data_IF_701246630836
#
_entry.id   IF_701246630836
#
_cell.length_a   1.000
_cell.length_b   1.000
_cell.length_c   1.000
_cell.angle_alpha   90.00
_cell.angle_beta   90.00
_cell.angle_gamma   90.00
#
_symmetry.space_group_name_H-M   'P 1'
#
loop_
_entity.id
_entity.type
_entity.pdbx_description
1 polymer ?
#
# COMPACT_ATOMS: atom_id res chain seq x y z
N UNK A 1 20.15 17.01 71.83
CA UNK A 1 20.58 16.36 71.05
C UNK A 1 19.22 17.07 69.92
N UNK A 2 18.25 17.85 69.40
CA UNK A 2 16.86 17.61 69.00
C UNK A 2 17.03 18.43 67.46
N UNK A 3 17.98 19.46 67.12
CA UNK A 3 18.22 20.30 66.18
C UNK A 3 18.90 19.76 64.85
N UNK A 4 19.25 18.66 64.90
CA UNK A 4 20.23 18.32 63.78
C UNK A 4 19.27 16.96 62.64
N UNK A 5 18.15 16.27 63.53
CA UNK A 5 17.55 15.83 63.42
C UNK A 5 16.53 16.14 62.65
N UNK A 6 15.50 16.89 62.97
CA UNK A 6 14.28 18.05 62.48
C UNK A 6 15.10 18.73 61.28
N UNK A 7 16.13 19.26 61.18
CA UNK A 7 16.53 19.35 60.00
C UNK A 7 17.31 18.42 58.80
N UNK A 8 17.53 17.54 59.28
CA UNK A 8 17.84 16.39 58.09
C UNK A 8 16.37 15.67 57.73
N UNK A 9 15.27 15.64 58.44
CA UNK A 9 14.32 15.38 58.08
C UNK A 9 13.34 16.09 56.92
N UNK A 10 13.44 17.64 57.62
CA UNK A 10 12.91 18.49 56.42
C UNK A 10 13.46 18.43 54.96
N UNK A 11 14.81 18.13 55.19
CA UNK A 11 15.53 18.45 53.73
C UNK A 11 15.27 16.97 53.11
N UNK A 12 14.99 16.15 53.96
CA UNK A 12 14.74 14.70 53.03
C UNK A 12 13.55 14.63 52.44
N UNK A 13 12.30 15.36 53.32
CA UNK A 13 11.06 15.68 52.75
C UNK A 13 10.62 16.37 51.87
N UNK A 14 11.32 17.33 51.84
CA UNK A 14 12.03 18.41 50.38
C UNK A 14 12.90 17.47 48.78
N UNK A 15 13.65 16.77 49.28
CA UNK A 15 14.44 16.17 48.41
C UNK A 15 13.04 15.41 47.57
N UNK A 16 12.18 14.66 48.47
CA UNK A 16 11.16 13.52 47.70
C UNK A 16 10.34 14.20 47.24
N UNK A 17 9.56 15.32 47.11
CA UNK A 17 8.45 15.76 46.61
C UNK A 17 9.18 16.54 45.43
N UNK A 18 10.62 16.84 45.33
CA UNK A 18 11.13 17.25 43.95
C UNK A 18 11.07 16.49 43.14
N UNK A 19 10.96 14.68 43.65
CA UNK A 19 10.93 14.06 42.27
C UNK A 19 9.68 13.22 42.18
N UNK A 20 8.71 13.61 42.44
CA UNK A 20 7.25 13.31 42.10
C UNK A 20 6.50 14.79 40.78
N UNK A 21 7.80 15.25 39.96
CA UNK A 21 7.61 16.10 38.99
C UNK A 21 7.67 15.18 37.91
N UNK A 22 7.80 14.46 37.32
CA UNK A 22 7.88 13.63 36.43
C UNK A 22 7.34 12.37 36.60
N UNK A 23 6.02 12.69 36.75
CA UNK A 23 4.64 11.69 36.18
C UNK A 23 4.81 11.98 34.80
N UNK A 24 5.50 11.11 34.06
CA UNK A 24 5.57 11.45 32.32
C UNK A 24 4.23 12.05 31.75
N UNK A 25 3.64 12.89 31.45
CA UNK A 25 2.62 13.35 30.80
C UNK A 25 2.36 12.38 29.79
N UNK A 26 1.46 11.48 30.09
CA UNK A 26 0.72 10.62 28.84
C UNK A 26 0.56 11.81 27.98
N UNK A 27 1.07 11.65 26.38
CA UNK A 27 1.34 12.79 24.98
C UNK A 27 -0.41 13.12 25.40
N UNK A 28 -0.47 14.63 25.33
CA UNK A 28 -1.80 15.09 24.93
C UNK A 28 -2.80 14.34 23.96
N UNK A 29 -1.81 14.06 23.07
CA UNK A 29 -2.09 13.18 21.49
C UNK A 29 -1.55 11.83 21.53
N UNK A 30 -2.03 10.93 21.37
CA UNK A 30 -1.82 9.48 20.83
C UNK A 30 -0.87 9.77 19.85
N UNK A 31 0.74 9.24 19.81
CA UNK A 31 1.44 9.34 18.12
C UNK A 31 1.00 8.40 17.17
N UNK A 32 1.03 8.61 16.42
CA UNK A 32 0.33 7.68 15.28
C UNK A 32 1.44 6.37 15.31
N UNK A 33 0.67 5.71 15.64
CA UNK A 33 1.74 4.03 15.45
C UNK A 33 1.11 3.02 14.52
N UNK A 34 2.20 3.46 13.53
CA UNK A 34 2.15 2.55 12.30
C UNK A 34 1.68 0.94 12.39
N UNK A 35 2.40 0.55 13.60
CA UNK A 35 1.76 -1.37 14.02
C UNK A 35 0.36 -1.38 13.95
N UNK A 36 -0.50 -0.27 14.68
CA UNK A 36 -1.62 -0.23 15.59
C UNK A 36 -2.59 0.05 14.42
N UNK A 37 -1.59 0.93 13.51
CA UNK A 37 -2.38 1.17 12.10
C UNK A 37 -2.92 -0.20 11.19
N UNK A 38 -1.44 -0.68 11.03
CA UNK A 38 -1.61 -2.17 10.32
C UNK A 38 -2.41 -3.24 11.21
N UNK A 39 -2.83 -2.99 12.08
CA UNK A 39 -3.59 -4.04 13.21
C UNK A 39 -4.39 -5.09 12.81
N UNK A 40 -4.76 -5.79 12.42
CA UNK A 40 -5.61 -6.91 11.93
C UNK A 40 -6.62 -6.81 13.27
N UNK A 41 -6.49 -6.70 14.71
CA UNK A 41 -7.36 -6.35 15.44
C UNK A 41 -8.21 -5.29 15.19
N UNK A 42 -8.11 -4.29 14.80
CA UNK A 42 -8.66 -2.75 14.42
C UNK A 42 -9.17 -3.03 12.60
N UNK A 43 -10.65 -3.40 13.17
CA UNK A 43 -12.08 -3.49 11.82
C UNK A 43 -11.70 -2.71 11.49
N UNK A 44 -11.98 -1.31 11.42
CA UNK A 44 -12.25 -0.22 10.74
C UNK A 44 -11.42 0.84 11.00
N UNK A 45 -10.68 2.04 10.27
CA UNK A 45 -10.26 3.35 11.04
C UNK A 45 -11.02 3.90 11.21
N UNK A 46 -11.08 4.42 12.03
CA UNK A 46 -11.78 5.90 12.80
C UNK A 46 -11.84 7.37 11.93
N UNK A 47 -11.56 7.32 11.01
CA UNK A 47 -11.23 9.19 10.00
C UNK A 47 -12.43 9.24 9.46
N UNK A 48 -12.86 10.10 9.72
CA UNK A 48 -14.09 10.67 8.97
C UNK A 48 -13.76 11.25 7.50
N UNK A 49 -12.65 11.00 7.41
CA UNK A 49 -12.10 11.63 5.82
C UNK A 49 -13.07 11.12 4.54
N UNK A 50 -13.77 12.08 3.47
CA UNK A 50 -14.45 12.04 2.48
C UNK A 50 -13.84 10.97 1.39
N UNK A 51 -14.49 9.61 1.11
CA UNK A 51 -14.28 8.95 -0.02
C UNK A 51 -13.07 10.12 -1.00
N UNK A 52 -12.10 9.26 -1.40
CA UNK A 52 -11.13 9.98 -2.88
C UNK A 52 -11.20 9.21 -3.58
N UNK A 53 -11.22 9.41 -5.28
CA UNK A 53 -10.82 8.35 -6.08
C UNK A 53 -9.11 8.63 -6.67
N UNK A 54 -8.62 7.54 -6.05
CA UNK A 54 -7.01 7.45 -6.27
C UNK A 54 -6.55 7.07 -7.67
N UNK A 55 -7.00 6.21 -7.97
CA UNK A 55 -6.85 5.48 -9.08
C UNK A 55 -8.24 5.33 -10.08
N UNK A 56 -8.28 5.70 -11.59
CA UNK A 56 -9.19 5.53 -12.11
C UNK A 56 -9.06 4.65 -13.67
N UNK A 57 -9.50 3.72 -14.39
CA UNK A 57 -9.45 3.04 -14.95
C UNK A 57 -9.84 3.50 -15.72
N UNK A 58 -11.39 3.58 -16.12
CA UNK A 58 -12.63 4.30 -16.50
C UNK A 58 -13.45 5.09 -15.76
N UNK A 59 -14.76 5.24 -16.06
CA UNK A 59 -16.01 6.32 -15.65
C UNK A 59 -16.37 5.41 -14.94
N UNK A 60 -16.26 3.77 -14.80
CA UNK A 60 -16.91 3.29 -14.03
C UNK A 60 -15.90 1.78 -13.04
N UNK A 61 -15.40 1.94 -13.19
CA UNK A 61 -14.15 0.78 -12.64
C UNK A 61 -12.70 2.14 -11.98
N UNK A 62 -12.82 2.23 -10.72
CA UNK A 62 -11.96 3.16 -10.10
C UNK A 62 -11.58 2.64 -8.70
N UNK A 63 -10.59 2.96 -8.45
CA UNK A 63 -10.23 2.39 -6.56
C UNK A 63 -10.03 3.89 -6.16
N UNK A 64 -10.86 3.87 -4.92
CA UNK A 64 -11.30 5.02 -3.55
C UNK A 64 -10.08 4.91 -2.53
N UNK A 65 -9.64 5.39 -1.91
CA UNK A 65 -9.38 6.02 -0.56
C UNK A 65 -9.93 6.42 0.33
N UNK A 66 -10.59 5.61 1.24
CA UNK A 66 -12.02 5.73 2.45
C UNK A 66 -10.70 5.66 3.57
N UNK A 67 -11.66 5.91 4.94
CA UNK A 67 -11.03 6.56 6.11
C UNK A 67 -10.20 6.76 6.61
N UNK A 68 -8.68 7.79 5.39
CA UNK A 68 -7.72 7.69 5.27
C UNK A 68 -7.56 8.87 6.81
N UNK A 69 -5.99 8.63 7.27
CA UNK A 69 -5.52 9.96 8.37
C UNK A 69 -4.78 10.68 7.27
N UNK A 70 -4.21 10.17 5.94
CA UNK A 70 -4.01 10.95 5.17
C UNK A 70 -3.47 10.22 3.96
N UNK A 71 -2.51 10.95 2.27
CA UNK A 71 -2.70 10.10 1.56
C UNK A 71 -2.05 8.39 1.25
N UNK A 72 -1.42 8.06 2.52
CA UNK A 72 -0.67 7.30 2.74
C UNK A 72 -1.01 5.94 3.79
N UNK A 73 -2.18 6.56 4.57
CA UNK A 73 -2.36 5.53 5.75
C UNK A 73 -4.23 5.34 5.33
N UNK A 74 -4.41 4.93 4.52
CA UNK A 74 -6.20 4.59 4.51
C UNK A 74 -6.53 3.08 4.22
N UNK A 75 -7.95 2.84 3.82
CA UNK A 75 -8.49 1.74 3.48
C UNK A 75 -8.91 1.97 1.95
N UNK A 76 -7.86 1.17 1.08
CA UNK A 76 -8.21 1.09 -0.34
C UNK A 76 -9.19 0.05 -0.46
N UNK A 77 -10.00 0.62 -1.71
CA UNK A 77 -11.42 -0.43 -2.50
C UNK A 77 -11.26 -0.12 -3.80
N UNK A 78 -11.23 -1.07 -4.28
CA UNK A 78 -11.63 -1.18 -5.93
C UNK A 78 -13.58 -1.46 -6.25
N UNK A 79 -13.92 -0.29 -7.11
CA UNK A 79 -15.26 -0.46 -7.28
C UNK A 79 -15.44 -0.33 -8.82
N UNK A 80 -16.47 -0.86 -9.85
CA UNK A 80 -17.01 -1.23 -10.91
C UNK A 80 -18.60 -0.87 -11.05
N UNK A 81 -18.93 -0.03 -10.81
CA UNK A 81 -20.55 0.69 -10.92
C UNK A 81 -21.48 0.02 -11.70
N UNK A 82 -21.07 -0.62 -12.84
CA UNK A 82 -21.66 -0.96 -13.86
C UNK A 82 -22.16 -2.74 -13.51
N UNK A 83 -20.41 -3.08 -12.72
CA UNK A 83 -21.04 -4.67 -12.24
C UNK A 83 -21.66 -5.00 -10.87
N UNK A 84 -21.53 -3.46 -10.26
CA UNK A 84 -22.13 -3.64 -8.74
C UNK A 84 -21.20 -4.13 -8.12
N UNK A 85 -19.54 -4.09 -8.18
CA UNK A 85 -18.79 -4.47 -7.33
C UNK A 85 -18.00 -3.94 -6.35
N UNK A 86 -17.67 -4.10 -5.27
CA UNK A 86 -16.92 -3.41 -4.72
C UNK A 86 -15.95 -4.44 -3.71
N UNK A 87 -14.76 -4.35 -3.64
CA UNK A 87 -13.76 -5.15 -2.94
C UNK A 87 -12.36 -3.96 -2.72
N UNK A 88 -12.48 -5.07 -0.92
CA UNK A 88 -11.40 -3.98 -0.31
C UNK A 88 -10.01 -4.60 -0.56
N UNK A 89 -8.89 -3.82 -1.14
CA UNK A 89 -7.52 -3.72 -2.02
C UNK A 89 -7.05 -3.89 -0.41
N UNK A 90 -7.06 -3.29 0.66
CA UNK A 90 -6.54 -3.68 2.25
C UNK A 90 -6.28 -2.12 2.48
N UNK A 91 -5.42 -2.20 3.83
CA UNK A 91 -5.07 -0.85 4.52
C UNK A 91 -4.03 -0.91 3.96
N UNK A 92 -3.11 0.51 4.33
CA UNK A 92 -1.98 0.79 3.99
C UNK A 92 -1.31 0.50 2.68
N UNK A 93 -2.17 -0.33 1.63
CA UNK A 93 -1.55 -1.13 0.31
C UNK A 93 -1.22 -0.40 -0.93
N UNK A 94 -2.39 -0.13 -0.99
CA UNK A 94 -2.59 0.07 -2.50
C UNK A 94 -2.37 1.41 -3.00
N UNK A 95 -2.93 2.34 -2.03
CA UNK A 95 -2.25 3.83 -2.11
C UNK A 95 -0.74 3.82 -2.13
N UNK A 96 -0.14 3.21 -1.21
CA UNK A 96 1.27 2.92 -1.22
C UNK A 96 2.08 3.05 -2.22
N UNK A 97 1.62 2.26 -3.27
CA UNK A 97 2.43 2.20 -4.54
C UNK A 97 2.84 3.38 -5.19
N UNK A 98 3.77 3.10 -5.38
CA UNK A 98 4.52 4.63 -6.08
C UNK A 98 5.45 4.57 -8.03
N UNK A 99 4.60 3.06 -8.30
CA UNK A 99 5.16 3.18 -9.44
C UNK A 99 4.36 3.25 -10.69
N UNK A 100 4.45 2.55 -11.97
CA UNK A 100 3.32 2.74 -12.62
C UNK A 100 1.85 2.12 -13.04
N UNK A 101 1.28 1.89 -12.95
CA UNK A 101 -0.51 1.32 -13.52
C UNK A 101 -0.91 1.31 -14.86
N UNK A 102 -1.00 0.05 -15.76
CA UNK A 102 -1.84 0.70 -17.66
C UNK A 102 -2.63 -0.46 -16.82
N UNK A 103 -3.82 -0.26 -16.46
CA UNK A 103 -5.09 -1.30 -16.98
C UNK A 103 -5.60 -1.25 -18.24
N UNK A 104 -4.77 -1.68 -19.04
CA UNK A 104 -4.98 -1.60 -20.68
C UNK A 104 -6.27 -2.54 -21.55
N UNK A 105 -6.37 -3.59 -21.00
CA UNK A 105 -7.50 -4.61 -21.08
C UNK A 105 -8.90 -3.97 -21.62
N UNK A 106 -8.95 -4.33 -22.93
CA UNK A 106 -9.96 -3.56 -23.51
C UNK A 106 -11.27 -4.16 -23.54
N UNK A 107 -11.57 -5.71 -22.98
CA UNK A 107 -12.69 -6.44 -22.34
C UNK A 107 -12.84 -6.14 -21.07
N UNK A 108 -12.06 -5.17 -20.26
CA UNK A 108 -12.24 -4.80 -18.81
C UNK A 108 -12.24 -6.14 -17.55
N UNK A 109 -11.76 -7.87 -18.39
CA UNK A 109 -11.65 -9.00 -17.45
C UNK A 109 -10.57 -8.86 -16.96
N UNK A 110 -9.29 -8.23 -17.64
CA UNK A 110 -8.26 -8.53 -16.70
C UNK A 110 -7.71 -7.14 -15.97
N UNK A 111 -7.44 -7.19 -14.95
CA UNK A 111 -6.99 -6.10 -14.12
C UNK A 111 -5.94 -6.62 -13.02
N UNK A 112 -5.00 -5.01 -12.98
CA UNK A 112 -4.02 -5.47 -12.15
C UNK A 112 -4.00 -4.08 -11.03
N UNK A 113 -3.71 -4.76 -9.68
CA UNK A 113 -3.60 -3.52 -8.72
C UNK A 113 -1.93 -3.96 -7.78
N UNK A 114 -1.25 -3.55 -7.66
CA UNK A 114 0.33 -3.53 -7.38
C UNK A 114 -0.04 -2.95 -5.85
N UNK A 115 0.62 -3.28 -4.91
CA UNK A 115 0.15 -2.52 -3.11
C UNK A 115 1.72 -2.43 -3.25
N UNK A 116 2.20 -1.42 -2.02
CA UNK A 116 2.91 -1.27 -1.26
C UNK A 116 2.74 -1.16 0.11
N UNK A 117 3.94 -1.31 1.32
CA UNK A 117 3.22 -1.37 2.75
C UNK A 117 4.10 0.15 2.44
N UNK A 118 3.40 0.54 3.64
CA UNK A 118 3.74 2.03 4.11
C UNK A 118 5.08 2.44 4.26
N UNK A 119 5.79 3.89 3.81
CA UNK A 119 6.86 4.15 4.55
C UNK A 119 7.15 4.02 6.30
N UNK A 120 8.62 3.35 6.19
CA UNK A 120 8.50 2.69 7.90
C UNK A 120 8.34 1.71 8.66
N UNK A 121 7.30 0.73 7.30
CA UNK A 121 6.83 -0.35 8.01
C UNK A 121 8.09 -1.04 7.97
N UNK A 122 8.23 -2.08 9.27
CA UNK A 122 9.11 -3.22 9.10
C UNK A 122 7.88 -4.50 8.99
N UNK A 123 8.19 -5.55 8.37
CA UNK A 123 7.74 -7.12 8.40
C UNK A 123 8.13 -7.94 9.24
N UNK A 124 7.77 -8.52 9.79
CA UNK A 124 8.00 -9.76 10.73
C UNK A 124 8.71 -9.25 11.69
N UNK A 125 10.03 -10.06 11.89
CA UNK A 125 10.55 -9.31 12.86
C UNK A 125 12.12 -8.81 12.15
N UNK A 126 11.69 -7.67 10.51
CA UNK A 126 12.80 -6.91 10.61
C UNK A 126 13.88 -7.86 9.74
N UNK A 127 13.88 -8.62 9.65
CA UNK A 127 15.15 -9.66 9.37
C UNK A 127 15.03 -9.55 7.80
N UNK A 128 14.14 -9.97 7.64
CA UNK A 128 13.65 -11.08 6.05
C UNK A 128 13.69 -9.54 4.90
N UNK A 129 13.33 -8.56 5.17
CA UNK A 129 12.37 -7.38 4.68
C UNK A 129 10.38 -8.29 4.48
N UNK A 130 10.13 -7.22 3.63
CA UNK A 130 8.53 -7.34 3.09
C UNK A 130 8.74 -8.51 1.64
N UNK A 131 7.15 -9.61 1.73
CA UNK A 131 7.04 -10.01 0.66
C UNK A 131 6.02 -9.11 0.25
N UNK A 132 5.87 -8.75 -0.85
CA UNK A 132 4.50 -7.60 -1.84
C UNK A 132 4.52 -8.13 -2.68
N UNK A 133 2.89 -7.95 -2.98
CA UNK A 133 2.00 -8.93 -4.04
C UNK A 133 1.35 -7.79 -4.82
N UNK A 134 1.33 -8.41 -5.59
CA UNK A 134 0.34 -7.16 -6.53
C UNK A 134 -0.88 -8.34 -6.33
N UNK A 135 -2.18 -7.95 -6.67
CA UNK A 135 -3.59 -8.01 -6.90
C UNK A 135 -4.02 -8.37 -8.55
N UNK A 136 -4.25 -9.52 -9.05
CA UNK A 136 -4.85 -9.84 -10.24
C UNK A 136 -5.96 -10.46 -10.28
N UNK A 137 -7.15 -9.86 -11.50
CA UNK A 137 -8.04 -10.57 -11.90
C UNK A 137 -7.91 -10.91 -13.27
N UNK A 138 -8.89 -12.19 -13.57
CA UNK A 138 -9.16 -12.46 -15.01
C UNK A 138 -10.90 -12.54 -14.68
N UNK A 139 -11.48 -12.20 -14.35
CA UNK A 139 -13.28 -11.96 -14.29
C UNK A 139 -14.05 -10.61 -13.79
N UNK A 140 -13.08 -9.70 -14.44
CA UNK A 140 -13.61 -8.02 -14.20
C UNK A 140 -13.37 -7.84 -12.81
N UNK A 141 -12.81 -8.57 -11.92
CA UNK A 141 -12.42 -7.42 -9.94
C UNK A 141 -13.80 -8.24 -9.34
N UNK A 142 -14.45 -9.37 -9.98
CA UNK A 142 -15.22 -10.42 -9.34
C UNK A 142 -14.56 -11.35 -8.14
N UNK A 143 -13.49 -11.69 -8.67
CA UNK A 143 -12.47 -12.01 -7.52
C UNK A 143 -11.21 -11.76 -8.02
N UNK A 144 -9.86 -11.47 -7.19
CA UNK A 144 -8.91 -10.75 -7.13
C UNK A 144 -7.72 -11.96 -6.68
N UNK A 145 -7.05 -12.36 -7.21
CA UNK A 145 -5.67 -14.04 -6.91
C UNK A 145 -4.73 -12.84 -6.64
N UNK A 146 -3.31 -13.73 -6.08
CA UNK A 146 -1.99 -12.59 -5.56
C UNK A 146 -0.86 -13.20 -6.31
N UNK A 147 -0.27 -12.49 -6.22
CA UNK A 147 1.55 -13.03 -6.72
C UNK A 147 2.43 -11.87 -6.15
N UNK A 148 3.69 -12.63 -5.73
CA UNK A 148 4.40 -11.76 -4.74
C UNK A 148 5.42 -11.34 -5.69
N UNK A 149 5.42 -9.99 -6.18
CA UNK A 149 6.67 -9.21 -7.54
C UNK A 149 7.92 -8.51 -6.85
N UNK A 150 7.52 -8.52 -5.50
CA UNK A 150 9.02 -7.59 -4.98
C UNK A 150 9.32 -8.74 -3.37
N UNK A 151 10.21 -9.76 -3.47
CA UNK A 151 10.46 -10.37 -1.98
C UNK A 151 11.91 -9.34 -1.58
N UNK A 152 11.42 -10.25 -0.14
CA UNK A 152 13.01 -9.15 0.60
C UNK A 152 13.20 -8.05 0.31
N UNK A 153 12.01 -6.67 0.43
CA UNK A 153 12.11 -5.67 0.21
C UNK A 153 11.80 -4.87 1.43
N UNK A 154 12.84 -3.67 1.84
CA UNK A 154 13.49 -3.44 3.52
C UNK A 154 12.45 -1.55 3.57
N UNK A 155 11.76 -1.36 2.05
CA UNK A 155 11.41 -0.14 2.22
C UNK A 155 10.90 -0.32 0.47
N UNK A 156 9.42 -1.17 0.58
CA UNK A 156 8.59 -1.36 -0.31
C UNK A 156 7.91 -0.17 -0.91
N UNK A 157 7.67 0.54 0.04
CA UNK A 157 7.00 2.23 -0.28
C UNK A 157 7.72 3.09 -1.64
N UNK A 158 9.13 3.37 -1.17
CA UNK A 158 10.57 3.64 -2.00
C UNK A 158 11.06 2.51 -3.11
N UNK A 159 10.29 1.24 -2.58
CA UNK A 159 11.33 0.57 -4.12
C UNK A 159 10.22 0.04 -5.32
N UNK A 160 9.21 0.33 -4.73
CA UNK A 160 8.05 0.17 -5.82
C UNK A 160 7.96 1.07 -7.05
N UNK A 161 8.71 2.22 -6.65
CA UNK A 161 8.97 3.25 -8.03
C UNK A 161 9.99 2.85 -8.80
N UNK A 162 10.36 1.79 -8.96
CA UNK A 162 11.16 1.01 -9.79
C UNK A 162 10.41 -0.04 -10.78
N UNK A 163 8.95 0.18 -10.73
CA UNK A 163 8.41 -1.01 -11.15
C UNK A 163 6.87 -0.12 -12.08
N UNK A 164 6.85 -0.95 -13.43
CA UNK A 164 5.63 -0.91 -13.97
C UNK A 164 4.66 -2.40 -14.16
N UNK A 165 3.50 -2.19 -13.62
CA UNK A 165 2.59 -3.17 -14.29
C UNK A 165 1.27 -2.73 -15.18
N UNK A 166 1.69 -3.67 -16.47
CA UNK A 166 0.69 -3.29 -17.06
C UNK A 166 -0.09 -4.73 -17.31
N UNK A 167 -1.53 -4.45 -17.87
CA UNK A 167 -2.00 -5.74 -18.08
C UNK A 167 -3.09 -5.28 -19.77
N UNK A 168 -2.98 -6.51 -19.82
CA UNK A 168 -3.50 -6.53 -21.48
C UNK A 168 -4.82 -7.94 -21.56
N UNK A 169 -5.53 -8.25 -22.80
CA UNK A 169 -6.64 -9.12 -22.62
C UNK A 169 -5.93 -10.47 -22.26
N UNK A 170 -4.88 -10.04 -22.84
CA UNK A 170 -4.13 -11.51 -22.85
C UNK A 170 -2.90 -12.31 -22.02
N UNK A 171 -1.63 -11.18 -21.37
CA UNK A 171 -0.72 -10.47 -21.04
C UNK A 171 -0.78 -9.71 -19.29
N UNK A 172 -0.03 -9.84 -18.53
CA UNK A 172 0.21 -8.81 -17.77
C UNK A 172 1.50 -8.82 -17.82
N UNK A 173 1.96 -7.61 -17.75
CA UNK A 173 3.97 -7.13 -18.02
C UNK A 173 3.99 -6.66 -16.56
N UNK A 174 5.23 -7.31 -15.75
CA UNK A 174 5.94 -6.27 -14.30
C UNK A 174 7.39 -6.23 -15.47
N UNK A 175 7.61 -4.86 -15.49
CA UNK A 175 8.55 -4.34 -15.90
C UNK A 175 9.44 -3.53 -14.57
N UNK A 176 10.66 -4.16 -14.48
CA UNK A 176 11.36 -3.24 -13.48
C UNK A 176 12.58 -2.63 -14.20
N UNK A 177 12.96 -1.32 -13.55
CA UNK A 177 14.29 -0.98 -14.01
C UNK A 177 15.14 -1.27 -12.29
N UNK A 178 16.50 -0.56 -12.56
CA UNK A 178 17.26 -1.38 -11.85
C UNK A 178 17.09 0.46 -10.05
N UNK A 179 17.89 -0.33 -9.86
CA UNK A 179 18.37 1.17 -8.58
C UNK A 179 19.01 2.03 -8.92
N UNK A 180 18.40 3.64 -8.46
CA UNK A 180 19.40 4.32 -9.07
C UNK A 180 19.13 4.52 -10.58
N UNK A 181 19.03 3.55 -11.36
CA UNK A 181 18.76 4.14 -12.64
C UNK A 181 17.36 3.62 -13.10
N UNK A 182 16.52 4.53 -12.89
CA UNK A 182 14.92 4.44 -12.98
C UNK A 182 14.23 4.99 -14.69
N UNK A 183 15.66 5.75 -15.40
CA UNK A 183 15.55 5.99 -16.85
C UNK A 183 16.58 4.91 -17.47
N UNK A 184 16.77 3.70 -17.38
CA UNK A 184 17.24 2.46 -17.48
C UNK A 184 16.58 1.54 -18.28
N UNK A 185 17.48 0.58 -19.00
CA UNK A 185 16.13 -0.46 -19.95
C UNK A 185 15.46 -1.97 -18.74
N UNK A 186 14.08 -1.07 -18.82
CA UNK A 186 13.43 -2.09 -17.69
C UNK A 186 13.90 -4.18 -18.24
N UNK A 187 13.75 -4.76 -17.02
CA UNK A 187 14.02 -6.30 -17.12
C UNK A 187 12.22 -6.23 -17.39
N UNK A 188 11.73 -7.20 -18.28
CA UNK A 188 9.93 -7.09 -17.97
C UNK A 188 10.02 -9.12 -17.49
N UNK A 189 8.95 -9.42 -17.16
CA UNK A 189 8.69 -10.60 -16.70
C UNK A 189 6.84 -10.58 -17.21
N UNK A 190 6.33 -11.62 -18.51
CA UNK A 190 5.23 -11.35 -19.01
C UNK A 190 4.57 -12.76 -18.29
N UNK A 191 3.51 -12.60 -17.57
CA UNK A 191 2.33 -13.28 -16.90
C UNK A 191 1.38 -13.72 -18.06
N UNK A 192 1.30 -15.04 -18.29
CA UNK A 192 -0.01 -14.86 -19.32
C UNK A 192 -1.51 -14.82 -18.61
N UNK A 193 -2.52 -14.50 -19.16
CA UNK A 193 -3.59 -13.87 -18.18
C UNK A 193 -5.20 -14.36 -19.42
N UNK A 194 -4.96 -15.26 -18.84
CA UNK A 194 -6.30 -16.30 -19.53
C UNK A 194 -7.07 -16.61 -17.95
N UNK A 195 -8.24 -17.14 -18.64
CA UNK A 195 -9.53 -17.05 -17.36
C UNK A 195 -9.43 -18.01 -16.25
N UNK A 196 -9.52 -17.89 -14.82
CA UNK A 196 -9.34 -18.67 -14.06
C UNK A 196 -7.39 -18.85 -13.65
N UNK A 197 -6.80 -18.70 -14.46
CA UNK A 197 -5.50 -18.44 -14.07
C UNK A 197 -4.54 -18.60 -12.66
N UNK A 198 -3.97 -19.32 -11.79
CA UNK A 198 -3.34 -18.91 -11.00
C UNK A 198 -1.92 -18.53 -11.22
N UNK A 199 -1.23 -17.49 -10.89
CA UNK A 199 0.19 -17.64 -11.66
C UNK A 199 0.63 -18.18 -10.71
N UNK A 200 0.13 -18.69 -9.17
CA UNK A 200 1.25 -18.99 -8.58
C UNK A 200 1.58 -20.18 -8.49
N UNK A 201 0.89 -21.29 -9.31
CA UNK A 201 1.10 -22.79 -9.58
C UNK A 201 1.94 -22.82 -11.05
N UNK A 202 2.20 -23.85 -11.51
CA UNK A 202 2.64 -24.38 -12.99
C UNK A 202 1.66 -24.07 -13.81
N UNK A 203 1.88 -23.11 -14.49
CA UNK A 203 0.90 -22.88 -15.70
C UNK A 203 0.41 -24.09 -16.29
N UNK A 204 -1.17 -23.55 -17.06
CA UNK A 204 -1.39 -25.00 -17.89
C UNK A 204 -0.83 -25.34 -19.22
N UNK A 205 -0.69 -27.04 -19.53
CA UNK A 205 0.14 -27.19 -21.17
C UNK A 205 -0.38 -25.97 -22.06
N UNK A 206 0.98 -25.90 -22.84
CA UNK A 206 0.75 -24.76 -23.79
C UNK A 206 0.91 -23.31 -23.48
N UNK A 207 0.46 -23.35 -22.36
CA UNK A 207 0.66 -21.58 -21.72
C UNK A 207 1.83 -21.45 -20.96
N UNK A 208 2.23 -20.15 -21.72
CA UNK A 208 3.25 -19.61 -21.14
C UNK A 208 4.30 -18.38 -20.35
N UNK A 209 4.57 -18.11 -19.78
CA UNK A 209 5.37 -16.55 -19.42
C UNK A 209 6.77 -16.54 -20.19
N UNK A 210 7.21 -15.50 -20.29
CA UNK A 210 8.18 -14.99 -21.07
C UNK A 210 8.79 -13.60 -20.10
N UNK A 211 10.32 -13.81 -20.29
CA UNK A 211 10.98 -12.68 -20.16
C UNK A 211 11.92 -12.07 -20.92
N UNK A 212 11.99 -10.90 -20.96
CA UNK A 212 12.36 -10.12 -21.67
C UNK A 212 13.30 -8.19 -21.50
N UNK A 213 14.43 -8.09 -21.66
CA UNK A 213 14.73 -6.28 -21.43
C UNK A 213 13.89 -5.58 -22.75
N UNK A 214 13.45 -4.69 -22.08
CA UNK A 214 12.15 -4.06 -22.85
C UNK A 214 12.55 -3.32 -24.46
N UNK A 215 13.98 -3.31 -24.40
CA UNK A 215 15.13 -2.90 -25.94
C UNK A 215 15.06 -3.95 -26.59
N UNK A 216 14.44 -4.98 -26.22
CA UNK A 216 14.21 -6.03 -27.24
C UNK A 216 12.83 -5.59 -27.93
N UNK A 217 11.96 -5.46 -27.38
CA UNK A 217 10.19 -5.49 -28.17
C UNK A 217 10.42 -3.86 -28.15
N UNK A 218 10.74 -3.18 -28.77
CA UNK A 218 10.44 -1.48 -29.06
C UNK A 218 9.00 -1.54 -29.35
N UNK A 219 8.33 -0.48 -29.07
CA UNK A 219 6.88 -0.49 -28.81
C UNK A 219 5.92 -0.87 -28.08
N UNK A 220 6.80 -1.83 -27.48
CA UNK A 220 5.53 -2.83 -26.71
C UNK A 220 4.35 -1.93 -26.15
N UNK A 221 5.12 -1.05 -25.28
CA UNK A 221 4.49 -0.10 -24.10
C UNK A 221 4.06 0.77 -24.65
N UNK A 222 4.14 1.22 -26.14
CA UNK A 222 3.89 3.05 -26.58
C UNK A 222 2.58 3.08 -26.69
N UNK A 223 1.48 2.48 -26.89
CA UNK A 223 0.40 2.41 -27.21
C UNK A 223 -0.60 1.75 -26.19
N UNK A 224 -0.44 1.15 -25.19
CA UNK A 224 -0.56 0.25 -24.38
C UNK A 224 -0.94 1.78 -22.99
N UNK A 225 -2.19 2.36 -23.00
CA UNK A 225 -2.86 3.33 -21.75
C UNK A 225 -4.26 3.01 -21.06
N UNK A 226 -3.97 2.99 -19.98
CA UNK A 226 -5.40 3.08 -19.10
C UNK A 226 -6.76 3.80 -19.57
N UNK A 227 -7.95 3.55 -20.11
CA UNK A 227 -8.38 4.21 -20.88
C UNK A 227 -9.07 5.72 -19.99
N UNK A 228 -8.67 5.59 -18.63
CA UNK A 228 -8.60 7.30 -18.27
C UNK A 228 -7.60 8.17 -18.54
N UNK A 229 -6.60 7.23 -19.37
CA UNK A 229 -5.13 8.15 -19.25
C UNK A 229 -4.45 7.93 -17.96
N UNK A 230 -5.09 7.76 -16.91
CA UNK A 230 -4.34 7.32 -15.85
C UNK A 230 -3.17 6.70 -15.20
N UNK A 231 -1.58 6.78 -15.18
CA UNK A 231 -1.08 5.61 -15.01
C UNK A 231 -0.45 5.35 -13.36
N UNK A 232 -0.57 6.26 -12.64
CA UNK A 232 -0.13 6.45 -11.37
C UNK A 232 -1.32 7.03 -10.65
N UNK A 233 -0.47 6.12 -8.84
CA UNK A 233 -1.85 6.93 -8.06
C UNK A 233 -1.79 8.01 -7.63
N UNK A 234 -2.70 9.18 -7.22
CA UNK A 234 -2.89 10.19 -7.31
C UNK A 234 -3.92 10.83 -6.14
N UNK A 235 -3.21 10.99 -5.37
CA UNK A 235 -4.22 11.71 -4.09
C UNK A 235 -4.14 13.14 -3.55
N UNK A 236 -5.18 13.95 -3.12
CA UNK A 236 -5.54 15.09 -2.79
C UNK A 236 -5.09 15.13 -1.62
N UNK A 237 -3.96 15.96 -1.44
CA UNK A 237 -3.39 16.12 0.01
C UNK A 237 -3.93 17.02 1.12
N UNK A 238 -4.72 18.25 -0.02
CA UNK A 238 -5.62 19.33 1.01
C UNK A 238 -6.82 18.59 1.77
N UNK A 239 -7.71 17.53 1.79
CA UNK A 239 -8.30 17.04 1.84
C UNK A 239 -8.17 15.67 2.71
N UNK A 240 -8.38 16.37 4.17
CA UNK A 240 -7.99 15.53 4.99
C UNK A 240 -8.90 15.07 6.49
N UNK A 241 -9.21 14.40 7.30
CA UNK A 241 -10.28 14.08 7.86
C UNK A 241 -10.27 15.41 8.84
N UNK A 242 -11.26 15.65 9.62
CA UNK A 242 -11.31 16.53 10.78
C UNK A 242 -10.74 15.41 12.55
N UNK A 243 -10.52 14.48 12.14
CA UNK A 243 -9.97 13.53 13.42
C UNK A 243 -8.97 12.97 13.07
N UNK A 244 -7.80 13.53 12.48
CA UNK A 244 -6.02 13.02 12.17
C UNK A 244 -5.60 12.13 13.43
N UNK A 245 -6.12 12.42 14.58
CA UNK A 245 -5.34 11.94 15.58
C UNK A 245 -6.47 10.93 16.65
N UNK A 246 -7.55 10.57 16.13
CA UNK A 246 -8.16 9.88 16.30
C UNK A 246 -7.78 8.12 16.95
N UNK A 247 -8.04 7.41 17.94
CA UNK A 247 -7.37 6.20 18.55
C UNK A 247 -7.58 5.59 17.95
N UNK A 248 -6.57 4.66 17.38
CA UNK A 248 -6.29 3.52 16.66
C UNK A 248 -6.45 2.33 17.65
N UNK A 249 -7.61 2.06 18.74
CA UNK A 249 -8.27 1.25 19.37
C UNK A 249 -9.02 -0.06 18.96
N UNK A 250 -8.72 -1.25 18.70
CA UNK A 250 -9.55 -2.06 18.71
C UNK A 250 -11.18 -2.05 18.97
N UNK A 251 -11.76 -1.84 18.09
CA UNK A 251 -13.28 -2.44 18.87
C UNK A 251 -14.17 -4.00 18.83
#
# INVERSE_FOLDING_TARGET
MEGGLMRHVIATIALVVLMQGCTAQTPRHASFGLGDFMSSALKELPYDSPPQVIYRIDDHRFVTLEHYRDCYHGDSYYNDTRAGIRKYLGRGMFENFQGRIVNADPSGTNIVFPLAYPDGLVCGNGEKGCAVPFWYSTNGGKSFATKVYMDHSFNPFEDSKRYAMIVTSDKMFLAQVDYGDENGDPYVKEYPMVPDIDLSQPYPPGIHGSTFMASKQLGIFSKLHTPSGQDRITCDASIKPTNPDAPLVPR
#
